data_IF_558431965725
#
_entry.id   IF_558431965725
#
_cell.length_a   1.000
_cell.length_b   1.000
_cell.length_c   1.000
_cell.angle_alpha   90.00
_cell.angle_beta   90.00
_cell.angle_gamma   90.00
#
_symmetry.space_group_name_H-M   'P 1'
#
loop_
_entity.id
_entity.type
_entity.pdbx_description
1 polymer ?
#
# COMPACT_ATOMS: atom_id res chain seq x y z
N UNK A 1 -58.68 6.00 25.14
CA UNK A 1 -58.10 6.72 24.35
C UNK A 1 -56.78 5.78 23.43
N UNK A 2 -57.07 4.89 22.82
CA UNK A 2 -55.64 4.52 22.07
C UNK A 2 -55.15 5.58 20.95
N UNK A 3 -53.35 5.94 21.22
CA UNK A 3 -52.93 6.84 20.39
C UNK A 3 -51.58 6.02 19.78
N UNK A 4 -51.82 5.72 18.51
CA UNK A 4 -50.72 5.79 17.58
C UNK A 4 -49.17 5.64 18.30
N UNK A 5 -49.15 3.89 17.99
CA UNK A 5 -48.06 2.95 17.70
C UNK A 5 -47.89 2.84 16.40
N UNK A 6 -48.82 3.40 15.28
CA UNK A 6 -48.89 2.77 13.97
C UNK A 6 -48.10 3.42 13.24
N UNK A 7 -48.09 4.71 13.53
CA UNK A 7 -47.39 5.67 12.60
C UNK A 7 -45.80 5.63 12.52
N UNK A 8 -45.05 5.26 13.45
CA UNK A 8 -43.47 4.97 13.57
C UNK A 8 -43.35 3.68 13.06
N UNK A 9 -43.90 3.02 12.53
CA UNK A 9 -44.25 1.38 11.41
C UNK A 9 -44.17 1.63 10.49
N UNK A 10 -45.13 2.96 9.70
CA UNK A 10 -45.34 2.97 8.23
C UNK A 10 -44.33 3.94 7.71
N UNK A 11 -43.21 4.65 8.41
CA UNK A 11 -42.60 5.01 7.76
C UNK A 11 -41.08 4.15 7.80
N UNK A 12 -41.21 3.02 8.39
CA UNK A 12 -40.25 2.32 7.36
C UNK A 12 -40.36 1.17 6.64
N UNK A 13 -41.73 1.44 5.60
CA UNK A 13 -42.20 0.64 4.95
C UNK A 13 -42.46 1.65 3.33
N UNK A 14 -41.92 3.19 3.44
CA UNK A 14 -42.39 3.56 2.76
C UNK A 14 -41.63 3.55 1.47
N UNK A 15 -42.29 3.26 0.30
CA UNK A 15 -41.62 2.70 -1.02
C UNK A 15 -39.78 3.46 -1.46
N UNK A 16 -40.18 5.02 -1.10
CA UNK A 16 -39.22 5.78 -1.38
C UNK A 16 -38.05 5.41 -0.28
N UNK A 17 -38.31 5.23 0.95
CA UNK A 17 -37.34 4.49 1.67
C UNK A 17 -36.41 3.53 1.49
N UNK A 18 -37.34 2.41 1.44
CA UNK A 18 -37.39 0.90 0.78
C UNK A 18 -36.58 1.13 -0.52
N UNK A 19 -36.39 1.93 -1.34
CA UNK A 19 -35.66 2.38 -2.42
C UNK A 19 -34.03 2.66 -2.56
N UNK A 20 -34.09 3.20 -1.83
CA UNK A 20 -33.09 4.46 -0.76
C UNK A 20 -31.88 3.34 -0.15
N UNK A 21 -32.48 2.52 0.45
CA UNK A 21 -31.79 1.49 1.49
C UNK A 21 -31.48 0.58 0.34
N UNK A 22 -32.04 0.08 -0.47
CA UNK A 22 -31.59 -0.88 -1.97
C UNK A 22 -30.74 -0.16 -2.51
N UNK A 23 -30.95 1.35 -3.13
CA UNK A 23 -29.56 2.02 -3.75
C UNK A 23 -28.71 1.74 -2.68
N UNK A 24 -28.78 1.93 -1.35
CA UNK A 24 -27.37 2.00 -0.61
C UNK A 24 -26.88 0.65 -0.62
N UNK A 25 -27.79 -0.37 -0.28
CA UNK A 25 -26.78 -1.94 0.00
C UNK A 25 -26.40 -2.46 -1.38
N UNK A 26 -27.00 -1.61 -2.50
CA UNK A 26 -26.26 -2.03 -3.93
C UNK A 26 -25.10 -1.51 -4.50
N UNK A 27 -25.05 0.17 -3.86
CA UNK A 27 -23.72 0.80 -3.50
C UNK A 27 -22.57 0.00 -3.13
N UNK A 28 -22.80 -0.19 -2.00
CA UNK A 28 -21.77 -0.68 -1.30
C UNK A 28 -21.58 -2.21 -1.64
N UNK A 29 -22.25 -2.79 -1.96
CA UNK A 29 -21.84 -4.51 -2.17
C UNK A 29 -21.20 -4.07 -3.79
N UNK A 30 -21.15 -2.82 -4.93
CA UNK A 30 -20.40 -2.71 -5.59
C UNK A 30 -19.21 -2.14 -5.14
N UNK A 31 -18.97 -0.89 -4.04
CA UNK A 31 -18.03 -1.44 -3.65
C UNK A 31 -16.70 -2.00 -3.07
N UNK A 32 -18.18 -3.07 -2.60
CA UNK A 32 -16.89 -4.20 -1.69
C UNK A 32 -16.21 -5.14 -2.94
N UNK A 33 -17.35 -5.19 -4.07
CA UNK A 33 -16.56 -5.86 -5.08
C UNK A 33 -15.50 -5.00 -5.75
N UNK A 34 -15.06 -3.69 -5.45
CA UNK A 34 -14.10 -3.13 -6.63
C UNK A 34 -13.07 -3.41 -5.56
N UNK A 35 -12.32 -4.57 -5.04
CA UNK A 35 -11.30 -5.24 -4.06
C UNK A 35 -10.73 -5.82 -5.71
N UNK A 36 -10.55 -5.10 -6.65
CA UNK A 36 -9.77 -5.37 -7.77
C UNK A 36 -8.20 -6.42 -7.15
N UNK A 37 -8.55 -7.48 -7.20
CA UNK A 37 -7.05 -8.56 -7.01
C UNK A 37 -6.06 -8.27 -8.13
N UNK A 38 -4.93 -7.00 -7.51
CA UNK A 38 -4.38 -6.71 -8.86
C UNK A 38 -2.89 -6.82 -8.58
N UNK A 39 -2.58 -8.89 -7.91
CA UNK A 39 -1.84 -9.17 -7.67
C UNK A 39 -1.42 -9.96 -8.68
N UNK A 40 -1.67 -10.01 -10.39
CA UNK A 40 -0.98 -10.43 -10.76
C UNK A 40 -0.67 -9.72 -12.30
N UNK A 41 -1.15 -8.28 -12.02
CA UNK A 41 -1.10 -7.40 -13.41
C UNK A 41 0.76 -6.90 -13.87
N UNK A 42 1.01 -6.99 -12.19
CA UNK A 42 2.49 -6.08 -12.02
C UNK A 42 3.47 -6.94 -12.42
N UNK A 43 3.56 -7.84 -13.07
CA UNK A 43 4.13 -8.81 -12.90
C UNK A 43 4.37 -9.53 -14.53
N UNK A 44 3.52 -9.49 -15.21
CA UNK A 44 3.07 -9.85 -15.95
C UNK A 44 4.38 -9.93 -17.85
N UNK A 45 4.67 -11.24 -17.78
CA UNK A 45 5.87 -11.11 -18.52
C UNK A 45 7.00 -11.05 -17.77
N UNK A 46 7.29 -11.07 -16.87
CA UNK A 46 8.30 -11.41 -15.54
C UNK A 46 8.54 -12.62 -15.54
N UNK A 47 10.20 -13.10 -15.05
CA UNK A 47 10.31 -14.04 -15.05
C UNK A 47 11.24 -14.08 -13.46
N UNK A 48 10.77 -14.84 -12.50
CA UNK A 48 10.77 -14.94 -11.49
C UNK A 48 12.27 -15.34 -11.14
N UNK A 49 13.06 -14.89 -10.97
CA UNK A 49 14.74 -15.39 -10.50
C UNK A 49 14.82 -15.26 -8.86
N UNK A 50 15.54 -16.09 -8.25
CA UNK A 50 16.11 -16.15 -7.22
C UNK A 50 17.68 -15.43 -7.02
N UNK A 51 17.84 -15.06 -6.19
CA UNK A 51 19.07 -14.09 -5.93
C UNK A 51 19.07 -14.45 -4.62
N UNK A 52 20.69 -14.94 -4.46
CA UNK A 52 21.36 -14.88 -3.21
C UNK A 52 21.85 -14.27 -2.55
N UNK A 53 21.93 -14.14 -1.38
CA UNK A 53 21.87 -13.15 -0.64
C UNK A 53 23.51 -12.41 -0.76
N UNK A 54 24.86 -13.40 -1.13
CA UNK A 54 25.53 -12.78 -1.57
C UNK A 54 25.76 -11.44 -2.81
N UNK A 55 24.73 -12.13 -3.42
CA UNK A 55 24.13 -10.99 -4.80
C UNK A 55 24.16 -9.58 -4.34
N UNK A 56 23.48 -9.09 -3.27
CA UNK A 56 23.29 -8.26 -2.82
C UNK A 56 24.12 -7.30 -2.03
N UNK A 57 24.71 -6.56 -3.01
CA UNK A 57 26.56 -5.59 -2.79
C UNK A 57 25.76 -4.08 -1.63
N UNK A 58 25.22 -4.08 -0.68
CA UNK A 58 24.97 -2.88 -0.19
C UNK A 58 26.11 -1.57 -0.51
N UNK A 59 25.43 -0.83 -1.26
CA UNK A 59 26.19 0.64 -2.00
C UNK A 59 25.55 1.72 -0.47
N UNK A 60 26.17 2.32 -0.49
CA UNK A 60 26.18 3.69 0.93
C UNK A 60 26.90 4.85 0.62
N UNK A 61 26.53 6.03 0.98
CA UNK A 61 27.36 6.88 1.31
C UNK A 61 28.92 5.95 1.85
N UNK A 62 30.12 7.22 1.58
CA UNK A 62 31.60 6.97 1.91
C UNK A 62 31.45 6.89 3.66
N UNK A 63 31.05 8.12 4.23
CA UNK A 63 31.21 8.40 5.60
C UNK A 63 30.79 8.00 6.55
N UNK A 64 29.18 7.09 6.12
CA UNK A 64 28.46 7.41 6.89
C UNK A 64 28.26 5.60 7.51
N UNK A 65 28.22 5.03 8.81
CA UNK A 65 27.51 3.89 9.06
C UNK A 65 26.48 3.31 8.29
N UNK A 66 26.87 1.80 8.17
CA UNK A 66 25.66 1.32 7.36
C UNK A 66 24.38 1.16 8.11
N UNK A 67 24.40 0.77 8.98
CA UNK A 67 22.89 0.64 10.01
C UNK A 67 22.37 2.26 9.94
N UNK A 68 22.68 3.09 9.54
CA UNK A 68 22.15 4.29 9.07
C UNK A 68 21.52 4.39 8.42
N UNK A 69 22.08 3.71 7.15
CA UNK A 69 21.05 3.81 5.98
C UNK A 69 20.73 2.29 5.39
N UNK A 70 21.13 1.44 5.88
CA UNK A 70 20.39 0.07 5.37
C UNK A 70 19.90 -0.58 6.42
N UNK A 71 18.70 -1.50 6.25
CA UNK A 71 18.62 -2.59 7.23
C UNK A 71 17.72 -3.97 6.48
N UNK A 72 17.94 -5.19 6.68
CA UNK A 72 17.50 -6.42 6.47
C UNK A 72 16.71 -7.07 7.48
N UNK A 73 15.39 -7.16 7.41
CA UNK A 73 14.48 -7.63 8.05
C UNK A 73 13.02 -8.49 7.59
N UNK A 74 13.17 -9.76 7.85
CA UNK A 74 11.62 -10.60 7.24
C UNK A 74 12.02 -10.43 5.84
N UNK A 75 12.99 -10.45 4.93
CA UNK A 75 12.95 -10.38 3.73
C UNK A 75 12.76 -8.92 2.90
N UNK A 76 12.48 -7.81 3.66
CA UNK A 76 12.27 -6.74 3.67
C UNK A 76 14.15 -5.81 3.47
N UNK A 77 14.12 -5.05 2.33
CA UNK A 77 15.75 -4.49 2.86
C UNK A 77 14.80 -2.95 2.32
N UNK A 78 15.15 -2.22 3.67
CA UNK A 78 15.18 -0.61 3.75
C UNK A 78 16.14 -0.14 3.33
N UNK A 79 15.99 1.30 2.50
CA UNK A 79 17.73 1.96 2.44
C UNK A 79 16.85 3.54 2.57
N UNK A 80 18.05 3.91 2.96
CA UNK A 80 17.72 5.35 3.12
C UNK A 80 18.31 6.21 2.49
N UNK A 81 18.14 7.43 1.96
CA UNK A 81 18.68 8.30 1.45
C UNK A 81 18.35 9.53 1.88
N UNK A 82 19.51 10.64 2.21
CA UNK A 82 19.35 11.96 2.68
C UNK A 82 20.01 12.75 1.47
N UNK A 83 19.26 14.18 1.33
CA UNK A 83 19.92 15.20 0.50
C UNK A 83 21.62 15.68 1.30
N UNK A 84 21.72 15.38 2.19
CA UNK A 84 23.11 15.62 2.07
C UNK A 84 23.93 14.15 2.54
N UNK A 85 23.45 13.44 2.49
CA UNK A 85 24.66 12.08 1.91
C UNK A 85 25.47 12.19 1.13
N UNK A 86 26.69 11.71 1.19
CA UNK A 86 27.63 11.71 0.33
C UNK A 86 27.64 10.35 -0.57
N UNK A 87 28.41 10.73 -1.87
CA UNK A 87 28.48 9.58 -2.77
C UNK A 87 28.73 8.05 -2.09
N UNK A 88 28.90 7.16 -3.29
CA UNK A 88 30.07 5.77 -2.49
C UNK A 88 31.47 5.97 -2.25
N UNK A 89 32.16 7.27 -2.52
CA UNK A 89 33.17 7.13 -3.05
C UNK A 89 33.57 8.80 -2.64
N UNK A 90 34.99 9.17 -2.33
CA UNK A 90 34.99 10.22 -2.61
C UNK A 90 35.22 11.50 -3.86
N UNK A 91 35.69 9.94 -4.96
CA UNK A 91 36.21 10.41 -6.48
C UNK A 91 34.91 10.09 -7.31
N UNK A 92 33.68 9.52 -6.85
CA UNK A 92 32.36 9.41 -7.41
C UNK A 92 31.95 10.71 -7.76
N UNK A 93 31.27 10.99 -9.28
CA UNK A 93 30.77 12.31 -9.88
C UNK A 93 29.02 12.35 -9.35
N UNK A 94 29.06 11.31 -9.11
CA UNK A 94 26.89 10.95 -8.97
C UNK A 94 27.33 11.82 -7.44
N UNK A 95 25.46 11.86 -6.77
CA UNK A 95 24.87 12.16 -5.71
C UNK A 95 24.80 11.17 -4.73
N UNK A 96 24.08 11.55 -3.76
CA UNK A 96 23.75 10.83 -2.37
C UNK A 96 22.89 9.65 -2.70
N UNK A 97 23.42 8.80 -2.65
CA UNK A 97 22.67 6.96 -2.89
C UNK A 97 23.08 5.87 -1.79
N UNK A 98 22.09 5.20 -1.57
CA UNK A 98 21.95 4.02 -0.95
C UNK A 98 21.43 2.62 -1.94
N UNK A 99 21.77 1.51 -2.48
CA UNK A 99 21.20 0.82 -3.63
C UNK A 99 22.08 -0.80 -3.31
N UNK A 100 21.53 -1.56 -3.39
CA UNK A 100 22.00 -3.41 -3.44
C UNK A 100 22.03 -3.27 -5.01
#
# INVERSE_FOLDING_TARGET
MARGVGAALLFLASPTLLMLQALLLLSTSCALLRSAHGEDLLTKGFTAVELAEVQFKVQKPYDVPLPERYEFVDGVRRMWVYATDHPITTTHPGGPRTET
#
